data_IF_920925708765
#
_entry.id   IF_920925708765
#
_cell.length_a   1.000
_cell.length_b   1.000
_cell.length_c   1.000
_cell.angle_alpha   90.00
_cell.angle_beta   90.00
_cell.angle_gamma   90.00
#
_symmetry.space_group_name_H-M   'P 1'
#
loop_
_entity.id
_entity.type
_entity.pdbx_description
1 polymer ?
#
# COMPACT_ATOMS: atom_id res chain seq x y z
N UNK A 1 51.32 26.58 21.01
CA UNK A 1 50.51 26.17 19.62
C UNK A 1 49.87 27.29 18.67
N UNK A 2 50.31 27.00 17.64
CA UNK A 2 50.17 28.10 16.65
C UNK A 2 48.74 28.25 15.94
N UNK A 3 48.80 29.45 15.85
CA UNK A 3 46.98 30.03 15.52
C UNK A 3 46.16 28.62 14.20
N UNK A 4 47.33 28.57 13.43
CA UNK A 4 46.98 27.54 12.35
C UNK A 4 46.29 25.90 12.52
N UNK A 5 46.66 25.82 13.42
CA UNK A 5 46.63 24.12 14.44
C UNK A 5 45.35 24.28 15.13
N UNK A 6 44.82 25.34 15.59
CA UNK A 6 43.53 25.55 16.49
C UNK A 6 42.97 25.83 15.00
N UNK A 7 43.03 26.54 14.25
CA UNK A 7 42.20 27.01 13.21
C UNK A 7 41.82 25.61 11.87
N UNK A 8 42.65 24.67 11.73
CA UNK A 8 42.85 22.88 11.34
C UNK A 8 41.87 21.96 12.67
N UNK A 9 42.24 21.94 13.61
CA UNK A 9 41.07 21.28 14.31
C UNK A 9 39.89 22.02 14.38
N UNK A 10 39.29 23.11 14.47
CA UNK A 10 38.30 23.70 14.50
C UNK A 10 37.35 23.33 13.09
N UNK A 11 38.02 23.27 12.39
CA UNK A 11 37.74 23.33 11.17
C UNK A 11 37.02 20.95 10.86
N UNK A 12 38.00 20.59 11.45
CA UNK A 12 38.02 19.14 11.46
C UNK A 12 37.17 18.76 12.39
N UNK A 13 36.65 19.36 13.63
CA UNK A 13 35.56 19.23 13.89
C UNK A 13 34.25 19.31 13.65
N UNK A 14 33.87 21.16 13.07
CA UNK A 14 32.85 21.13 12.38
C UNK A 14 32.81 20.40 11.16
N UNK A 15 33.54 19.56 10.18
CA UNK A 15 33.35 18.98 9.51
C UNK A 15 32.70 17.39 9.90
N UNK A 16 32.92 17.34 11.04
CA UNK A 16 32.85 15.46 11.68
C UNK A 16 31.39 15.94 12.21
N UNK A 17 31.08 17.12 12.99
CA UNK A 17 29.71 17.32 13.32
C UNK A 17 28.71 17.51 12.10
N UNK A 18 28.77 18.03 10.94
CA UNK A 18 28.05 18.19 10.51
C UNK A 18 27.88 17.15 9.49
N UNK A 19 28.88 15.82 8.90
CA UNK A 19 28.85 14.99 8.76
C UNK A 19 27.98 13.99 9.52
N UNK A 20 27.93 13.95 10.83
CA UNK A 20 26.97 12.96 11.77
C UNK A 20 25.94 13.36 11.70
N UNK A 21 25.14 14.74 11.53
CA UNK A 21 23.88 15.43 12.07
C UNK A 21 23.28 15.01 10.25
N UNK A 22 23.99 15.08 9.44
CA UNK A 22 24.04 14.60 8.09
C UNK A 22 23.31 13.20 7.86
N UNK A 23 24.21 12.06 8.48
CA UNK A 23 23.96 10.77 8.71
C UNK A 23 22.82 10.70 9.53
N UNK A 24 22.20 11.12 10.51
CA UNK A 24 21.33 11.30 11.48
C UNK A 24 19.93 11.86 11.15
N UNK A 25 20.14 12.37 10.34
CA UNK A 25 19.19 13.00 9.54
C UNK A 25 18.37 12.14 8.03
N UNK A 26 19.65 11.54 7.56
CA UNK A 26 19.14 10.20 6.26
C UNK A 26 18.53 9.53 7.06
N UNK A 27 19.07 8.49 7.96
CA UNK A 27 18.47 7.30 8.29
C UNK A 27 17.15 6.96 8.37
N UNK A 28 16.34 8.18 9.25
CA UNK A 28 14.91 7.57 8.68
C UNK A 28 14.54 8.09 7.43
N UNK A 29 15.01 8.73 7.02
CA UNK A 29 14.16 8.85 5.11
C UNK A 29 14.73 7.99 4.50
N UNK A 30 15.60 6.73 4.82
CA UNK A 30 16.13 5.73 4.37
C UNK A 30 15.19 4.69 4.84
N UNK A 31 14.89 4.75 6.13
CA UNK A 31 13.90 3.94 7.14
C UNK A 31 12.48 4.01 6.01
N UNK A 32 11.71 5.06 6.45
CA UNK A 32 11.01 5.62 5.72
C UNK A 32 10.56 5.29 3.83
N UNK A 33 11.71 5.74 3.33
CA UNK A 33 11.90 4.63 1.73
C UNK A 33 11.70 3.37 2.22
N UNK A 34 12.35 2.58 2.55
CA UNK A 34 12.61 1.34 3.15
C UNK A 34 11.16 0.96 3.13
N UNK A 35 10.70 1.11 3.96
CA UNK A 35 9.28 0.92 4.92
C UNK A 35 8.23 1.23 3.91
N UNK A 36 7.97 2.51 3.29
CA UNK A 36 7.24 2.90 2.01
C UNK A 36 7.30 1.55 1.11
N UNK A 37 8.35 1.08 0.60
CA UNK A 37 9.16 0.19 -0.94
C UNK A 37 8.79 -1.14 -0.05
N UNK A 38 8.86 -1.70 0.55
CA UNK A 38 8.74 -2.72 1.72
C UNK A 38 7.42 -3.64 2.08
N UNK A 39 6.95 -2.24 2.58
CA UNK A 39 5.73 -2.37 3.10
C UNK A 39 4.72 -1.90 2.28
N UNK A 40 4.55 -1.26 1.31
CA UNK A 40 3.06 -0.58 0.32
C UNK A 40 2.97 -1.54 -0.74
N UNK A 41 4.09 -1.99 -1.27
CA UNK A 41 3.88 -2.23 -2.98
C UNK A 41 3.46 -3.98 -2.62
N UNK A 42 3.20 -4.78 -1.77
CA UNK A 42 2.28 -6.05 -1.65
C UNK A 42 1.15 -5.88 -1.75
N UNK A 43 0.80 -4.55 -0.80
CA UNK A 43 -0.57 -4.06 -0.05
C UNK A 43 -1.12 -3.45 -1.69
N UNK A 44 -0.58 -2.79 -2.04
CA UNK A 44 -1.07 -1.96 -3.49
C UNK A 44 -1.46 -3.24 -4.39
N UNK A 45 -0.42 -4.30 -4.86
CA UNK A 45 -0.25 -4.89 -6.22
C UNK A 45 -2.00 -6.02 -5.58
N UNK A 46 -1.87 -6.01 -4.29
CA UNK A 46 -2.90 -6.88 -3.80
C UNK A 46 -4.76 -6.08 -4.10
N UNK A 47 -4.47 -5.04 -3.93
CA UNK A 47 -5.87 -4.18 -3.47
C UNK A 47 -6.18 -3.88 -5.67
N UNK A 48 -4.82 -3.59 -5.86
CA UNK A 48 -5.31 -3.93 -7.29
C UNK A 48 -5.55 -4.54 -8.27
N UNK A 49 -4.93 -5.86 -7.63
CA UNK A 49 -5.68 -7.01 -8.19
C UNK A 49 -7.26 -6.85 -7.40
N UNK A 50 -7.60 -6.93 -6.47
CA UNK A 50 -8.89 -6.42 -6.27
C UNK A 50 -9.84 -5.75 -6.75
N UNK A 51 -9.68 -4.51 -7.30
CA UNK A 51 -10.19 -3.37 -8.17
C UNK A 51 -10.27 -4.23 -9.58
N UNK A 52 -9.24 -4.97 -10.11
CA UNK A 52 -9.62 -6.04 -11.45
C UNK A 52 -10.63 -6.55 -11.54
N UNK A 53 -11.00 -7.71 -9.95
CA UNK A 53 -12.10 -8.32 -9.82
C UNK A 53 -13.43 -7.61 -9.66
N UNK A 54 -13.45 -6.69 -8.97
CA UNK A 54 -14.46 -6.09 -8.90
C UNK A 54 -15.01 -5.20 -10.08
N UNK A 55 -14.09 -4.50 -10.95
CA UNK A 55 -14.26 -4.14 -12.14
C UNK A 55 -14.57 -5.28 -13.54
N UNK A 56 -14.50 -6.22 -13.22
CA UNK A 56 -14.81 -7.57 -14.02
C UNK A 56 -16.41 -8.25 -13.76
N UNK A 57 -16.56 -8.15 -12.46
CA UNK A 57 -17.46 -8.51 -11.96
C UNK A 57 -18.59 -7.25 -12.49
N UNK A 58 -18.87 -6.31 -12.72
CA UNK A 58 -19.67 -4.96 -12.75
C UNK A 58 -19.89 -4.90 -14.43
N UNK A 59 -18.52 -5.55 -15.30
CA UNK A 59 -18.78 -5.86 -16.52
C UNK A 59 -19.48 -6.71 -16.83
N UNK A 60 -20.29 -7.97 -16.22
CA UNK A 60 -20.36 -9.03 -16.42
C UNK A 60 -21.93 -8.56 -16.14
N UNK A 61 -22.04 -8.31 -15.02
CA UNK A 61 -23.40 -7.58 -14.90
C UNK A 61 -24.07 -6.78 -15.46
N UNK A 62 -23.31 -5.91 -16.21
CA UNK A 62 -23.82 -4.85 -17.09
C UNK A 62 -24.05 -5.68 -18.91
N UNK A 63 -23.00 -7.31 -19.06
CA UNK A 63 -23.38 -7.58 -20.06
C UNK A 63 -24.60 -8.75 -19.98
N UNK A 64 -24.65 -9.35 -19.01
CA UNK A 64 -25.60 -10.04 -18.88
C UNK A 64 -27.28 -9.60 -18.22
N UNK A 65 -27.38 -8.29 -18.06
CA UNK A 65 -28.31 -7.14 -18.27
C UNK A 65 -28.68 -6.50 -19.58
N UNK A 66 -27.51 -6.80 -20.55
CA UNK A 66 -27.86 -6.55 -21.85
C UNK A 66 -28.53 -7.74 -22.63
N UNK A 67 -27.45 -9.19 -22.45
CA UNK A 67 -27.70 -10.37 -23.15
C UNK A 67 -28.95 -11.17 -22.56
N UNK A 68 -29.02 -11.55 -21.56
CA UNK A 68 -29.45 -12.01 -20.72
C UNK A 68 -28.85 -13.85 -20.63
N UNK A 69 -27.54 -13.46 -20.78
CA UNK A 69 -26.87 -14.90 -20.89
C UNK A 69 -26.16 -15.51 -19.48
N UNK A 70 -26.85 -16.50 -18.80
CA UNK A 70 -26.35 -17.13 -17.91
C UNK A 70 -25.23 -17.35 -17.53
N UNK A 71 -24.12 -17.25 -18.66
CA UNK A 71 -22.79 -17.77 -18.68
C UNK A 71 -22.10 -16.21 -18.39
N UNK A 72 -22.86 -15.14 -18.29
CA UNK A 72 -22.14 -13.99 -17.64
C UNK A 72 -22.47 -13.60 -16.16
N UNK A 73 -23.62 -14.50 -15.71
CA UNK A 73 -24.34 -14.65 -14.34
C UNK A 73 -23.24 -15.53 -13.43
N UNK A 74 -22.52 -16.43 -14.23
CA UNK A 74 -21.45 -17.50 -13.21
C UNK A 74 -20.47 -16.62 -13.62
N UNK A 75 -19.62 -16.13 -14.45
CA UNK A 75 -18.31 -15.55 -15.02
C UNK A 75 -18.56 -14.38 -13.73
N UNK A 76 -19.60 -13.09 -13.16
CA UNK A 76 -19.74 -12.32 -12.10
C UNK A 76 -19.40 -13.36 -11.03
N UNK A 77 -20.22 -14.46 -10.57
CA UNK A 77 -20.19 -15.30 -9.34
C UNK A 77 -18.41 -15.29 -9.17
N UNK A 78 -18.09 -15.73 -9.92
CA UNK A 78 -16.53 -16.08 -10.02
C UNK A 78 -15.65 -15.38 -10.01
N UNK A 79 -15.90 -13.72 -10.40
CA UNK A 79 -15.07 -12.72 -10.00
C UNK A 79 -15.45 -11.78 -8.88
N UNK A 80 -16.56 -12.20 -7.80
CA UNK A 80 -16.79 -12.00 -6.61
C UNK A 80 -16.68 -12.61 -6.17
N UNK A 81 -16.19 -14.14 -6.09
CA UNK A 81 -15.17 -14.93 -5.07
C UNK A 81 -13.73 -14.23 -5.16
N UNK A 82 -13.35 -14.69 -6.48
CA UNK A 82 -12.01 -14.37 -6.73
C UNK A 82 -11.45 -12.88 -5.23
N UNK A 83 -12.93 -11.78 -5.75
CA UNK A 83 -12.54 -10.22 -4.98
C UNK A 83 -12.37 -10.56 -3.70
N UNK A 84 -13.26 -11.86 -3.17
CA UNK A 84 -12.93 -12.52 -1.91
C UNK A 84 -11.61 -13.08 -1.25
N UNK A 85 -11.31 -13.74 -1.64
CA UNK A 85 -9.70 -13.99 -1.59
C UNK A 85 -8.62 -13.00 -1.59
N UNK A 86 -8.90 -12.72 -3.01
CA UNK A 86 -7.87 -11.24 -2.65
C UNK A 86 -8.07 -10.29 -1.42
N UNK A 87 -9.34 -9.83 -0.84
CA UNK A 87 -9.81 -8.47 -0.14
C UNK A 87 -9.06 -9.67 1.12
N UNK A 88 -9.05 -11.04 1.88
CA UNK A 88 -8.66 -11.82 2.43
C UNK A 88 -7.22 -11.66 2.62
N UNK A 89 -6.39 -11.50 1.60
CA UNK A 89 -5.23 -11.28 1.18
C UNK A 89 -4.21 -10.34 1.75
N UNK A 90 -5.40 -8.91 0.81
CA UNK A 90 -5.25 -7.43 1.51
C UNK A 90 -5.34 -7.07 2.93
N UNK A 91 -5.60 -8.38 3.65
CA UNK A 91 -5.88 -7.92 4.91
C UNK A 91 -4.65 -8.38 5.82
N UNK A 92 -4.64 -9.60 5.39
CA UNK A 92 -3.51 -10.35 5.65
C UNK A 92 -1.86 -9.58 5.67
N UNK A 93 -1.68 -8.55 4.04
CA UNK A 93 -0.41 -7.83 3.32
C UNK A 93 -0.02 -7.02 3.99
N UNK A 94 -1.44 -6.30 4.14
CA UNK A 94 -1.24 -4.91 4.59
C UNK A 94 -1.78 -4.64 6.27
N UNK A 95 -1.05 -5.95 7.55
CA UNK A 95 -1.37 -6.20 8.09
C UNK A 95 -2.78 -5.12 8.84
N UNK A 96 -3.51 -5.30 8.57
CA UNK A 96 -4.79 -4.26 9.39
C UNK A 96 -5.65 -4.64 10.53
N UNK A 97 -4.73 -5.24 11.31
CA UNK A 97 -4.99 -5.38 12.51
C UNK A 97 -3.89 -4.66 13.63
N UNK A 98 -3.14 -4.35 13.15
CA UNK A 98 -1.77 -3.28 13.49
C UNK A 98 -2.45 -1.88 13.68
N UNK A 99 -2.96 -1.31 14.64
CA UNK A 99 -3.06 0.06 14.73
C UNK A 99 -2.78 1.36 14.18
N UNK A 100 -1.22 0.83 13.97
CA UNK A 100 -0.27 1.75 13.03
C UNK A 100 -1.08 1.80 11.70
N UNK A 101 -1.92 1.53 11.04
CA UNK A 101 -2.37 0.70 9.54
C UNK A 101 -4.53 1.50 9.65
N UNK A 102 -4.25 2.20 10.38
CA UNK A 102 -5.65 2.83 10.37
C UNK A 102 -6.35 3.53 9.20
N UNK A 103 -5.28 3.96 8.15
CA UNK A 103 -5.40 4.45 6.94
C UNK A 103 -5.78 3.36 6.00
N UNK A 104 -5.12 2.11 5.58
CA UNK A 104 -5.68 1.43 5.14
C UNK A 104 -6.79 0.44 5.51
N UNK A 105 -7.00 0.54 7.21
CA UNK A 105 -8.19 -0.01 7.46
C UNK A 105 -9.55 0.46 7.07
N UNK A 106 -9.86 1.94 6.97
CA UNK A 106 -10.17 2.69 6.49
C UNK A 106 -11.17 2.01 4.78
N UNK A 107 -9.50 1.95 4.38
CA UNK A 107 -10.26 1.95 2.80
C UNK A 107 -10.25 0.39 2.26
N UNK A 108 -9.73 -0.59 2.86
CA UNK A 108 -10.44 -2.06 3.48
C UNK A 108 -11.49 -1.82 3.62
N UNK A 109 -12.81 -1.30 4.62
CA UNK A 109 -13.97 -1.18 4.98
C UNK A 109 -14.26 -0.52 4.08
N UNK A 110 -14.66 0.44 3.21
CA UNK A 110 -14.99 0.82 1.99
C UNK A 110 -15.09 0.06 1.13
N UNK A 111 -13.97 -0.59 0.68
CA UNK A 111 -13.97 -1.79 -0.54
C UNK A 111 -14.96 -2.62 -0.29
N UNK A 112 -14.97 -3.38 1.12
CA UNK A 112 -15.74 -4.33 1.49
C UNK A 112 -17.44 -4.06 1.84
N UNK A 113 -18.04 -2.96 2.06
CA UNK A 113 -19.08 -1.88 1.91
C UNK A 113 -19.39 -1.97 0.01
N UNK A 114 -18.48 -1.59 -0.59
CA UNK A 114 -19.19 -1.41 -2.00
C UNK A 114 -19.35 -2.58 -2.46
N UNK A 115 -18.26 -3.18 -2.22
CA UNK A 115 -18.40 -4.57 -2.77
C UNK A 115 -20.26 -5.62 -2.35
N UNK A 116 -20.38 -5.38 -1.13
CA UNK A 116 -21.98 -6.16 -0.58
C UNK A 116 -23.21 -5.42 -1.51
N UNK A 117 -22.76 -3.90 -1.94
CA UNK A 117 -23.79 -3.31 -2.74
C UNK A 117 -24.00 -3.70 -3.64
N UNK A 118 -22.79 -4.66 -4.50
CA UNK A 118 -22.90 -5.64 -5.77
C UNK A 118 -23.98 -6.40 -5.59
N UNK A 119 -24.00 -7.24 -4.45
CA UNK A 119 -24.73 -8.80 -3.94
C UNK A 119 -26.37 -7.81 -3.98
N UNK A 120 -27.09 -6.62 -4.18
CA UNK A 120 -28.30 -6.11 -3.78
C UNK A 120 -28.69 -6.11 -5.22
#
# INVERSE_FOLDING_TARGET
>A
MTISRKLVLAFLALGIGVSALSLMAVRPLEGGLSEVGAFHMPALLTMRAVQTEINGAVQETFAFLTTGDPGQRAQFEEHLANADVLLADFKRVAKLDDPAEAAEAAIFDRIVANRAALER
#
